data_IF_084781703277
#
_entry.id   IF_084781703277
#
_cell.length_a   1.000
_cell.length_b   1.000
_cell.length_c   1.000
_cell.angle_alpha   90.00
_cell.angle_beta   90.00
_cell.angle_gamma   90.00
#
_symmetry.space_group_name_H-M   'P 1'
#
loop_
_entity.id
_entity.type
_entity.pdbx_description
1 polymer ?
#
# COMPACT_ATOMS: atom_id res chain seq x y z
N UNK A 1 36.68 63.49 -29.87
CA UNK A 1 37.60 62.41 -29.26
C UNK A 1 35.61 61.69 -28.56
N UNK A 2 35.67 60.84 -29.63
CA UNK A 2 35.21 59.42 -29.31
C UNK A 2 34.01 59.27 -28.04
N UNK A 3 33.04 58.41 -28.41
CA UNK A 3 31.95 57.22 -29.17
C UNK A 3 31.01 57.15 -29.34
N UNK A 4 30.47 56.62 -29.93
CA UNK A 4 29.25 55.95 -30.05
C UNK A 4 28.72 54.70 -29.61
N UNK A 5 27.74 54.41 -29.25
CA UNK A 5 27.01 52.75 -28.94
C UNK A 5 26.69 52.74 -27.18
N UNK A 6 25.13 53.03 -27.25
CA UNK A 6 23.81 51.99 -27.47
C UNK A 6 24.83 50.14 -26.33
N UNK A 7 23.45 49.73 -26.34
CA UNK A 7 22.92 48.53 -25.64
C UNK A 7 23.30 47.84 -23.85
N UNK A 8 22.36 47.39 -23.52
CA UNK A 8 20.96 46.72 -23.91
C UNK A 8 20.42 45.98 -22.27
N UNK A 9 18.88 46.44 -22.35
CA UNK A 9 18.35 45.89 -21.15
C UNK A 9 18.43 44.32 -21.29
N UNK A 10 19.11 44.04 -20.28
CA UNK A 10 19.20 42.64 -20.39
C UNK A 10 18.00 41.51 -19.60
N UNK A 11 16.81 42.20 -20.16
CA UNK A 11 15.48 40.75 -19.86
C UNK A 11 15.84 39.72 -19.74
N UNK A 12 16.55 39.08 -18.69
CA UNK A 12 16.33 37.36 -18.64
C UNK A 12 15.37 36.83 -18.63
N UNK A 13 15.10 36.52 -19.61
CA UNK A 13 13.77 35.43 -20.24
C UNK A 13 14.61 34.30 -19.74
N UNK A 14 13.72 34.01 -18.42
CA UNK A 14 13.72 32.36 -18.06
C UNK A 14 13.31 32.05 -18.42
N UNK A 15 13.47 31.07 -19.97
CA UNK A 15 12.78 29.91 -20.72
C UNK A 15 13.31 28.87 -19.81
N UNK A 16 11.81 28.83 -18.72
CA UNK A 16 11.53 27.54 -18.27
C UNK A 16 11.39 26.81 -19.45
N UNK A 17 11.95 26.05 -19.55
CA UNK A 17 12.50 24.96 -20.77
C UNK A 17 10.79 23.98 -20.33
N UNK A 18 9.69 24.05 -21.12
CA UNK A 18 9.05 23.02 -21.55
C UNK A 18 9.67 21.75 -21.01
N UNK A 19 10.13 21.13 -20.43
CA UNK A 19 10.45 19.83 -20.33
C UNK A 19 9.39 19.63 -19.89
N UNK A 20 8.61 18.88 -21.23
CA UNK A 20 7.56 17.97 -21.56
C UNK A 20 7.72 16.86 -20.61
N UNK A 21 7.30 16.58 -19.22
CA UNK A 21 8.01 15.64 -17.79
C UNK A 21 7.35 14.36 -18.58
N UNK A 22 8.23 13.58 -19.32
CA UNK A 22 7.98 12.08 -19.67
C UNK A 22 7.97 11.39 -18.97
N UNK A 23 6.59 10.73 -18.97
CA UNK A 23 6.14 9.45 -17.58
C UNK A 23 7.08 8.84 -17.96
N UNK A 24 8.28 8.14 -17.53
CA UNK A 24 9.11 7.19 -17.26
C UNK A 24 8.93 5.92 -16.40
N UNK A 25 9.70 5.12 -16.28
CA UNK A 25 9.22 4.35 -15.11
C UNK A 25 9.66 4.29 -13.52
N UNK A 26 10.75 5.51 -13.54
CA UNK A 26 11.44 6.00 -12.42
C UNK A 26 9.90 6.88 -11.82
N UNK A 27 9.25 7.97 -12.41
CA UNK A 27 8.33 9.10 -11.84
C UNK A 27 7.14 7.81 -12.12
N UNK A 28 6.56 6.90 -12.99
CA UNK A 28 5.15 6.00 -12.44
C UNK A 28 5.56 5.42 -11.36
N UNK A 29 6.57 4.89 -10.63
CA UNK A 29 7.32 4.12 -9.44
C UNK A 29 6.68 5.03 -8.53
N UNK A 30 7.57 6.30 -8.12
CA UNK A 30 7.43 7.32 -7.28
C UNK A 30 5.48 7.63 -7.13
N UNK A 31 5.05 7.88 -8.11
CA UNK A 31 3.87 8.30 -8.40
C UNK A 31 2.50 6.97 -7.54
N UNK A 32 3.31 5.64 -7.98
CA UNK A 32 2.10 4.74 -7.11
C UNK A 32 2.96 4.30 -5.93
N UNK A 33 4.00 4.57 -5.31
CA UNK A 33 4.45 4.20 -4.02
C UNK A 33 3.72 5.30 -3.08
N UNK A 34 3.73 6.52 -3.78
CA UNK A 34 3.07 7.94 -2.89
C UNK A 34 1.76 7.88 -2.67
N UNK A 35 0.73 7.54 -3.72
CA UNK A 35 -0.62 7.54 -3.41
C UNK A 35 -0.88 6.02 -2.96
N UNK A 36 -0.31 5.23 -2.89
CA UNK A 36 -0.81 3.98 -2.44
C UNK A 36 -0.12 3.82 -1.23
N UNK A 37 0.76 4.57 -0.15
CA UNK A 37 1.68 4.99 0.83
C UNK A 37 1.93 3.48 0.85
N UNK A 38 3.14 2.72 0.24
CA UNK A 38 3.35 1.38 0.26
C UNK A 38 4.92 2.42 1.16
N UNK A 39 5.54 1.18 1.73
CA UNK A 39 4.51 -0.42 2.23
C UNK A 39 3.16 -0.07 2.96
N UNK A 40 2.49 -0.96 2.42
CA UNK A 40 0.97 -1.35 2.52
C UNK A 40 1.44 -2.01 4.01
N UNK A 41 0.65 -2.44 5.37
CA UNK A 41 0.05 -3.12 6.47
C UNK A 41 -0.28 -3.93 5.89
N UNK A 42 -0.07 -5.01 6.12
CA UNK A 42 -0.80 -6.58 6.28
C UNK A 42 -1.61 -6.57 7.53
N UNK A 43 -2.53 -6.85 7.49
CA UNK A 43 -3.55 -6.67 8.72
C UNK A 43 -3.97 -8.44 9.03
N UNK A 44 -4.51 -8.77 10.29
CA UNK A 44 -4.89 -9.82 10.51
C UNK A 44 -5.74 -9.61 12.35
N UNK A 45 -7.20 -9.62 11.93
CA UNK A 45 -7.96 -9.94 13.16
C UNK A 45 -8.14 -11.39 14.11
N UNK A 46 -7.25 -11.21 15.05
CA UNK A 46 -7.33 -12.34 16.01
C UNK A 46 -8.58 -11.84 17.19
N UNK A 47 -9.83 -13.20 17.08
CA UNK A 47 -10.88 -13.31 17.95
C UNK A 47 -10.15 -13.90 19.10
N UNK A 48 -10.05 -13.15 19.98
CA UNK A 48 -9.44 -13.84 21.24
C UNK A 48 -10.52 -14.77 21.94
N UNK A 49 -11.40 -14.39 21.72
CA UNK A 49 -12.87 -14.96 22.21
C UNK A 49 -13.30 -16.09 21.74
N UNK A 50 -12.77 -16.41 20.41
CA UNK A 50 -12.63 -17.83 19.23
C UNK A 50 -11.91 -19.10 19.67
N UNK A 51 -12.37 -20.13 19.90
CA UNK A 51 -11.12 -21.04 20.23
C UNK A 51 -11.23 -21.43 18.36
N UNK A 52 -11.79 -21.25 17.69
CA UNK A 52 -11.01 -21.83 16.19
C UNK A 52 -9.92 -20.78 16.13
N UNK A 53 -9.90 -19.72 16.62
CA UNK A 53 -8.51 -18.42 16.59
C UNK A 53 -7.52 -19.41 17.36
N UNK A 54 -7.59 -19.81 18.94
CA UNK A 54 -6.65 -20.49 19.73
C UNK A 54 -6.40 -21.75 18.89
N UNK A 55 -7.30 -22.70 18.54
CA UNK A 55 -6.45 -23.91 18.20
C UNK A 55 -5.32 -23.47 16.83
N UNK A 56 -6.23 -22.32 16.03
CA UNK A 56 -5.35 -21.98 15.04
C UNK A 56 -3.11 -21.30 15.37
N UNK A 57 -3.39 -20.98 16.55
CA UNK A 57 -2.07 -20.19 17.25
C UNK A 57 -1.66 -21.56 17.49
N UNK A 58 -2.25 -22.17 18.38
CA UNK A 58 -1.84 -23.36 19.24
C UNK A 58 -1.16 -24.57 18.07
N UNK A 59 -1.75 -24.60 17.32
CA UNK A 59 -1.41 -25.65 15.80
C UNK A 59 -0.15 -25.04 15.16
N UNK A 60 -0.25 -23.60 14.99
CA UNK A 60 1.31 -22.62 14.78
C UNK A 60 2.51 -22.52 15.97
N UNK A 61 2.37 -23.09 16.97
CA UNK A 61 3.35 -22.97 18.26
C UNK A 61 3.61 -21.89 18.68
N UNK A 62 2.62 -20.69 18.69
CA UNK A 62 2.64 -19.43 19.21
C UNK A 62 2.98 -19.59 20.82
N UNK A 63 2.10 -20.50 21.26
CA UNK A 63 2.27 -20.84 22.61
C UNK A 63 3.76 -21.13 23.43
N UNK A 64 4.55 -21.89 22.79
CA UNK A 64 5.89 -22.71 22.88
C UNK A 64 6.92 -21.45 22.64
N UNK A 65 6.56 -20.63 21.65
CA UNK A 65 7.29 -19.54 21.08
C UNK A 65 7.34 -18.57 21.86
N UNK A 66 6.09 -18.51 22.96
CA UNK A 66 6.20 -17.50 23.93
C UNK A 66 5.26 -16.06 23.62
N UNK A 67 4.62 -16.20 22.13
CA UNK A 67 3.97 -15.33 21.72
C UNK A 67 2.72 -14.96 22.59
N UNK A 68 2.00 -16.06 23.15
CA UNK A 68 0.32 -16.25 23.48
C UNK A 68 0.47 -17.38 25.12
N UNK A 69 -0.51 -17.55 25.74
CA UNK A 69 -0.77 -18.21 26.53
C UNK A 69 -2.26 -18.77 25.47
N UNK A 70 -2.64 -20.09 25.81
CA UNK A 70 -4.23 -20.50 25.32
C UNK A 70 -4.45 -21.16 26.43
N UNK A 71 -5.50 -20.56 26.83
CA UNK A 71 -6.75 -21.48 28.00
C UNK A 71 -7.43 -22.49 27.40
N UNK A 72 -6.96 -23.75 27.45
CA UNK A 72 -7.37 -25.24 27.00
C UNK A 72 -8.92 -25.45 27.95
N UNK A 73 -9.19 -25.23 28.76
CA UNK A 73 -10.21 -25.61 29.32
C UNK A 73 -10.91 -23.99 30.08
N UNK A 74 -12.41 -23.82 29.81
CA UNK A 74 -12.69 -22.73 30.73
C UNK A 74 -13.89 -23.24 31.63
N UNK A 75 -13.81 -23.03 33.27
CA UNK A 75 -14.67 -23.53 33.87
C UNK A 75 -16.02 -22.38 33.89
N UNK A 76 -16.66 -22.53 34.65
CA UNK A 76 -17.88 -21.98 34.83
C UNK A 76 -17.78 -20.03 34.94
N UNK A 77 -16.60 -19.99 36.16
CA UNK A 77 -16.25 -18.70 36.50
C UNK A 77 -15.17 -18.15 35.26
N UNK A 78 -15.03 -18.45 33.91
CA UNK A 78 -14.27 -18.07 33.36
C UNK A 78 -15.34 -17.88 31.91
N UNK A 79 -16.37 -17.55 32.12
CA UNK A 79 -17.52 -17.94 31.22
C UNK A 79 -17.17 -15.76 30.56
N UNK A 80 -16.74 -15.73 29.45
CA UNK A 80 -16.73 -14.12 29.18
C UNK A 80 -14.75 -14.11 29.29
N UNK A 81 -13.59 -14.56 29.60
CA UNK A 81 -12.59 -14.91 29.18
C UNK A 81 -12.23 -15.22 28.42
N UNK A 82 -11.10 -14.24 27.42
CA UNK A 82 -10.37 -14.71 26.22
C UNK A 82 -10.03 -16.08 26.21
N UNK A 83 -10.45 -16.83 25.06
CA UNK A 83 -8.72 -18.35 25.11
C UNK A 83 -7.33 -18.17 25.04
N UNK A 84 -7.34 -16.66 23.98
CA UNK A 84 -5.96 -16.22 23.67
C UNK A 84 -5.69 -14.85 24.71
N UNK A 85 -4.47 -15.29 25.10
CA UNK A 85 -3.82 -13.74 26.35
C UNK A 85 -2.53 -13.40 25.37
N UNK A 86 -2.25 -12.77 24.70
CA UNK A 86 -1.07 -12.17 24.30
C UNK A 86 0.25 -11.66 25.35
N UNK A 87 1.08 -12.28 25.52
CA UNK A 87 2.65 -11.63 26.07
C UNK A 87 3.01 -10.46 25.11
N UNK A 88 4.51 -10.19 26.00
CA UNK A 88 5.15 -9.38 25.35
C UNK A 88 5.99 -9.42 24.21
N UNK A 89 6.14 -10.43 23.89
CA UNK A 89 6.71 -11.07 22.84
C UNK A 89 5.89 -10.69 21.73
N UNK A 90 4.41 -10.29 21.60
CA UNK A 90 3.81 -10.33 20.40
C UNK A 90 3.47 -8.51 20.39
N UNK A 91 3.92 -8.21 21.31
CA UNK A 91 3.32 -6.29 21.68
C UNK A 91 3.99 -5.32 19.79
N UNK A 92 5.28 -6.34 19.65
CA UNK A 92 5.96 -5.47 18.30
C UNK A 92 5.01 -5.80 17.05
N UNK A 93 4.02 -6.60 17.02
CA UNK A 93 3.19 -6.94 16.28
C UNK A 93 1.45 -6.56 16.31
N UNK A 94 1.43 -5.89 17.13
CA UNK A 94 0.26 -5.19 17.48
C UNK A 94 0.04 -3.91 16.68
N UNK A 95 -1.33 -3.93 15.82
CA UNK A 95 -1.96 -2.48 15.30
C UNK A 95 -2.98 -2.04 16.04
N UNK A 96 -3.28 -0.74 15.92
CA UNK A 96 -4.10 -0.15 16.74
C UNK A 96 -5.85 -1.02 16.34
N UNK A 97 -6.34 -1.02 17.46
CA UNK A 97 -7.82 -1.94 17.68
C UNK A 97 -8.50 -0.45 18.25
N UNK A 98 -9.77 -0.40 17.50
CA UNK A 98 -10.61 -0.12 17.89
C UNK A 98 -11.51 0.24 19.33
N UNK A 99 -12.17 0.94 19.89
CA UNK A 99 -12.57 0.69 20.77
C UNK A 99 -14.48 -0.50 20.91
N UNK A 100 -14.44 -0.31 19.58
CA UNK A 100 -15.30 -1.78 19.63
C UNK A 100 -15.09 -3.27 19.22
N UNK A 101 -13.97 -3.07 18.61
CA UNK A 101 -12.96 -4.44 18.74
C UNK A 101 -12.40 -4.84 19.67
N UNK A 102 -12.00 -4.17 20.58
CA UNK A 102 -11.47 -4.46 21.81
C UNK A 102 -12.83 -4.86 22.75
N UNK A 103 -14.19 -4.39 22.71
CA UNK A 103 -15.24 -4.66 23.49
C UNK A 103 -15.40 -6.70 23.11
N UNK A 104 -15.07 -6.96 21.88
CA UNK A 104 -15.55 -7.94 21.25
C UNK A 104 -14.16 -8.94 21.14
N UNK A 105 -13.26 -9.01 22.14
CA UNK A 105 -11.60 -9.06 22.44
C UNK A 105 -11.03 -9.56 20.94
N UNK A 106 -11.58 -8.23 20.31
CA UNK A 106 -10.59 -8.37 19.02
C UNK A 106 -9.25 -7.85 18.88
N UNK A 107 -8.10 -8.34 18.70
CA UNK A 107 -6.77 -8.11 18.54
C UNK A 107 -6.26 -7.52 16.92
N UNK A 108 -6.33 -6.34 16.56
CA UNK A 108 -4.95 -6.20 15.52
C UNK A 108 -4.02 -6.60 15.31
N UNK A 109 -3.56 -7.80 14.65
CA UNK A 109 -1.92 -7.60 14.13
C UNK A 109 -1.16 -7.64 12.89
N UNK A 110 0.13 -6.83 12.80
CA UNK A 110 0.60 -6.76 11.81
C UNK A 110 1.14 -8.20 11.60
N UNK A 111 0.96 -8.94 10.09
CA UNK A 111 1.24 -10.07 9.62
C UNK A 111 2.25 -10.04 8.64
N UNK A 112 2.41 -8.67 8.23
CA UNK A 112 3.46 -8.41 7.03
C UNK A 112 3.22 -6.99 6.53
N UNK A 113 3.98 -6.95 5.35
CA UNK A 113 3.99 -5.59 4.65
C UNK A 113 3.35 -6.46 3.12
N UNK A 114 2.78 -5.48 2.60
CA UNK A 114 2.64 -5.60 1.30
C UNK A 114 3.51 -4.41 0.48
N UNK A 115 4.71 -4.80 -0.31
CA UNK A 115 5.76 -3.40 -0.71
C UNK A 115 5.74 -3.16 -2.40
N UNK A 116 5.67 -2.80 -2.98
CA UNK A 116 5.79 -2.21 -4.21
C UNK A 116 7.40 -2.65 -4.86
N UNK A 117 6.95 -4.05 -6.02
CA UNK A 117 8.18 -4.84 -6.64
C UNK A 117 8.91 -4.03 -7.69
N UNK A 118 8.17 -4.00 -8.63
CA UNK A 118 8.55 -3.33 -10.01
C UNK A 118 7.42 -3.16 -11.01
N UNK A 119 7.82 -2.11 -11.69
CA UNK A 119 6.84 -1.92 -13.30
C UNK A 119 7.67 -3.21 -13.91
N UNK A 120 6.49 -4.05 -15.03
CA UNK A 120 6.71 -4.89 -15.36
C UNK A 120 6.50 -4.67 -17.31
N UNK A 121 5.10 -3.28 -17.26
CA UNK A 121 5.03 -2.66 -18.46
C UNK A 121 4.68 -1.43 -18.39
N UNK A 122 4.99 -0.37 -19.07
CA UNK A 122 4.67 0.60 -19.17
C UNK A 122 4.15 1.34 -20.36
N UNK A 123 2.78 1.16 -20.98
CA UNK A 123 2.12 1.30 -22.40
C UNK A 123 1.68 2.90 -22.00
N UNK A 124 2.41 3.88 -23.03
CA UNK A 124 1.90 5.34 -23.53
C UNK A 124 1.24 5.54 -24.28
N UNK A 125 -0.04 6.09 -24.47
CA UNK A 125 -0.80 6.57 -25.33
C UNK A 125 -0.10 7.20 -26.45
N UNK A 126 -0.15 7.02 -27.93
CA UNK A 126 0.17 7.32 -29.50
C UNK A 126 0.60 9.02 -29.24
N UNK A 127 -1.07 9.47 -28.31
CA UNK A 127 -0.92 10.99 -28.09
C UNK A 127 0.37 11.41 -26.91
N UNK A 128 1.01 10.50 -26.00
CA UNK A 128 1.94 11.05 -25.63
C UNK A 128 1.25 11.76 -23.73
N UNK A 129 -0.32 11.41 -24.01
CA UNK A 129 -1.07 12.26 -22.75
C UNK A 129 -1.42 11.09 -21.65
N UNK A 130 -1.29 9.68 -22.07
CA UNK A 130 -2.24 8.63 -20.93
C UNK A 130 -0.85 7.76 -21.18
N UNK A 131 -1.18 6.91 -20.00
CA UNK A 131 -0.02 5.78 -19.81
C UNK A 131 -0.86 4.81 -19.00
N UNK A 132 -0.50 3.43 -19.46
CA UNK A 132 -1.42 2.23 -17.72
C UNK A 132 0.41 1.68 -17.46
N UNK A 133 0.72 1.82 -16.26
CA UNK A 133 1.38 0.91 -15.76
C UNK A 133 1.19 -0.40 -15.33
N UNK A 134 1.23 -1.93 -15.47
CA UNK A 134 1.27 -2.64 -15.06
C UNK A 134 2.51 -2.56 -13.71
N UNK A 135 2.17 -3.25 -12.84
CA UNK A 135 3.37 -3.26 -12.08
C UNK A 135 2.88 -4.63 -10.86
N UNK A 136 4.18 -4.99 -10.00
CA UNK A 136 3.90 -5.95 -9.17
C UNK A 136 4.35 -5.65 -7.69
N UNK A 137 3.55 -6.19 -6.90
CA UNK A 137 3.87 -5.88 -5.41
C UNK A 137 4.22 -7.26 -4.87
N UNK A 138 5.12 -7.48 -3.69
CA UNK A 138 5.19 -8.59 -2.95
C UNK A 138 4.63 -7.96 -1.32
N UNK A 139 4.55 -9.41 -0.78
CA UNK A 139 4.28 -9.35 0.24
C UNK A 139 5.17 -10.10 1.24
N UNK A 140 5.89 -9.24 2.21
CA UNK A 140 7.07 -9.33 2.99
C UNK A 140 6.12 -10.14 4.29
N UNK A 141 5.85 -11.02 4.81
CA UNK A 141 5.38 -12.32 5.96
C UNK A 141 6.02 -11.97 7.24
N UNK A 142 5.51 -11.89 8.26
CA UNK A 142 6.11 -12.01 9.77
C UNK A 142 5.68 -13.62 10.04
N UNK A 143 6.00 -13.95 10.99
CA UNK A 143 5.48 -14.92 11.99
C UNK A 143 3.70 -15.34 11.95
N UNK A 144 3.21 -14.01 12.31
CA UNK A 144 2.21 -14.00 12.06
C UNK A 144 0.81 -14.70 10.73
N UNK A 145 1.27 -14.25 9.51
CA UNK A 145 1.65 -14.58 8.69
C UNK A 145 0.50 -16.01 8.51
N UNK A 146 0.91 -16.75 9.10
CA UNK A 146 0.76 -18.49 9.00
C UNK A 146 -1.03 -18.76 9.65
N UNK A 147 -1.08 -17.66 10.21
CA UNK A 147 -2.82 -17.42 10.47
C UNK A 147 -3.35 -16.73 9.28
N UNK A 148 -3.16 -16.08 8.44
CA UNK A 148 -3.93 -16.38 7.46
C UNK A 148 -4.28 -16.79 6.13
N UNK A 149 -5.49 -17.20 5.72
CA UNK A 149 -5.51 -18.21 4.89
C UNK A 149 -4.85 -17.98 3.37
N UNK A 150 -3.88 -17.40 3.04
CA UNK A 150 -3.30 -16.86 2.03
C UNK A 150 -2.42 -17.32 0.94
N UNK A 151 -2.33 -18.08 -0.13
CA UNK A 151 -1.37 -18.60 -0.92
C UNK A 151 -0.19 -17.81 -1.63
N UNK A 152 -0.68 -16.64 -2.01
CA UNK A 152 0.09 -16.21 -3.02
C UNK A 152 0.43 -14.85 -2.26
N UNK A 153 1.70 -14.57 -2.63
CA UNK A 153 2.80 -13.45 -1.99
C UNK A 153 2.95 -12.43 -3.30
N UNK A 154 2.85 -12.64 -4.32
CA UNK A 154 2.94 -11.26 -5.10
C UNK A 154 1.98 -11.13 -6.03
N UNK A 155 1.66 -10.21 -6.27
CA UNK A 155 0.11 -9.68 -6.88
C UNK A 155 0.69 -8.38 -8.15
N UNK A 156 -0.02 -8.41 -9.15
CA UNK A 156 -0.31 -7.94 -10.55
C UNK A 156 -1.28 -7.10 -10.32
N UNK A 157 -1.34 -5.53 -10.33
CA UNK A 157 -1.92 -4.44 -10.26
C UNK A 157 -1.52 -3.24 -11.64
N UNK A 158 -2.54 -2.55 -11.96
CA UNK A 158 -2.49 -1.44 -13.01
C UNK A 158 -3.06 -0.29 -11.83
N UNK A 159 -1.75 0.89 -12.40
CA UNK A 159 -2.20 2.15 -12.66
C UNK A 159 -2.20 2.69 -13.74
N UNK A 160 -3.05 3.62 -13.95
CA UNK A 160 -3.62 4.38 -15.26
C UNK A 160 -3.34 5.93 -14.48
N UNK A 161 -2.88 6.43 -15.71
CA UNK A 161 -1.88 8.14 -15.88
C UNK A 161 -2.66 8.81 -16.87
N UNK A 162 -2.92 9.65 -16.46
CA UNK A 162 -3.40 11.15 -17.11
C UNK A 162 -2.69 12.33 -17.11
N UNK A 163 -1.97 12.93 -17.94
CA UNK A 163 -1.40 14.28 -17.78
C UNK A 163 -1.95 15.20 -17.91
N UNK A 164 -2.36 15.93 -16.73
CA UNK A 164 -3.31 16.99 -16.17
C UNK A 164 -2.74 18.33 -16.15
N UNK A 165 -2.67 19.08 -17.11
CA UNK A 165 -2.16 20.85 -16.54
C UNK A 165 -0.47 20.44 -17.00
N UNK A 166 0.05 19.58 -17.31
CA UNK A 166 1.38 19.27 -17.71
C UNK A 166 1.98 18.35 -16.39
N UNK A 167 1.26 17.78 -15.81
CA UNK A 167 1.07 17.05 -14.57
C UNK A 167 1.01 15.31 -14.86
N UNK A 168 1.53 14.58 -14.63
CA UNK A 168 0.70 13.32 -14.48
C UNK A 168 0.50 12.97 -12.81
N UNK A 169 -1.10 12.46 -13.09
CA UNK A 169 -1.71 12.35 -11.97
C UNK A 169 -2.44 10.97 -12.54
N UNK A 170 -2.11 9.70 -11.20
CA UNK A 170 -2.93 8.48 -11.18
C UNK A 170 -4.51 9.09 -10.97
N UNK A 171 -5.11 8.27 -11.76
CA UNK A 171 -6.73 8.15 -11.76
C UNK A 171 -7.56 6.87 -11.67
N UNK A 172 -8.62 6.73 -10.93
CA UNK A 172 -9.18 5.26 -11.30
C UNK A 172 -9.79 4.82 -12.68
N UNK A 173 -9.85 3.80 -12.96
CA UNK A 173 -9.74 3.29 -14.19
C UNK A 173 -10.85 3.54 -14.74
N UNK A 174 -12.02 4.06 -14.35
CA UNK A 174 -13.15 4.40 -14.81
C UNK A 174 -12.76 5.81 -15.38
N UNK A 175 -12.61 6.86 -14.90
CA UNK A 175 -12.35 8.26 -15.01
C UNK A 175 -11.46 8.25 -16.29
N UNK A 176 -10.06 7.10 -15.81
CA UNK A 176 -9.11 7.19 -17.10
C UNK A 176 -10.06 6.55 -18.65
N UNK A 177 -11.05 5.75 -18.58
CA UNK A 177 -11.66 4.95 -19.82
C UNK A 177 -12.59 6.49 -20.26
N UNK A 178 -13.02 7.33 -19.43
CA UNK A 178 -14.41 7.76 -19.80
C UNK A 178 -13.32 9.39 -20.48
N UNK A 179 -12.36 9.65 -20.31
CA UNK A 179 -11.52 10.64 -20.20
C UNK A 179 -10.96 10.50 -21.61
N UNK A 180 -9.79 9.43 -21.84
CA UNK A 180 -9.84 8.43 -23.28
C UNK A 180 -11.01 8.71 -24.69
N UNK A 181 -12.08 8.20 -23.74
CA UNK A 181 -13.08 7.88 -25.30
C UNK A 181 -13.26 9.57 -25.23
N UNK A 182 -13.43 10.69 -24.49
CA UNK A 182 -13.58 12.19 -25.00
C UNK A 182 -12.57 12.78 -25.60
N UNK A 183 -11.62 12.14 -25.90
CA UNK A 183 -10.37 12.87 -26.15
C UNK A 183 -10.16 11.73 -27.95
N UNK A 184 -11.14 11.11 -28.08
CA UNK A 184 -10.96 10.33 -29.28
C UNK A 184 -12.58 10.72 -29.88
N UNK A 185 -13.43 11.69 -29.24
CA UNK A 185 -14.57 12.08 -29.90
C UNK A 185 -14.13 13.82 -30.41
N UNK A 186 -12.80 14.25 -30.38
CA UNK A 186 -12.69 15.49 -30.93
C UNK A 186 -11.19 15.60 -31.75
#
# INVERSE_FOLDING_TARGET
MKNLKHIIIAMSIFIAGCTNKKLDAEKATELIKNLNHYPKNLEYEIFCGDPVHAKRMLDAGFEEKGFVSIVKVQETKDIGKPFIVFKDASKPFFLPTSLEDRKHKIQKVKIGDEVFDRIIDLTISSEGKSAIATYITIWNTNIFAVLAPWKKRTYEYKAYFLLIENEWKIVDRKDFEILELKHLLH
#
